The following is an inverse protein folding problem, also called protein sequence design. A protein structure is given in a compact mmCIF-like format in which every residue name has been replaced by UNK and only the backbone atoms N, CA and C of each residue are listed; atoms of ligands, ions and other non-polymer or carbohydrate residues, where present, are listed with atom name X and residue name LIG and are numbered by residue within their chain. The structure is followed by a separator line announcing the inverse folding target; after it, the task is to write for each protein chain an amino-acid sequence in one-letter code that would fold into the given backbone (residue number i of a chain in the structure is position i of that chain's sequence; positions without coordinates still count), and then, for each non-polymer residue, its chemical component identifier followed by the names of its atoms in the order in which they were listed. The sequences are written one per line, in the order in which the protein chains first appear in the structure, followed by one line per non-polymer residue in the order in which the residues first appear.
data_IF_664791841911
#
_entry.id   IF_664791841911
#
_cell.length_a   1.000
_cell.length_b   1.000
_cell.length_c   1.000
_cell.angle_alpha   90.00
_cell.angle_beta   90.00
_cell.angle_gamma   90.00
#
_symmetry.space_group_name_H-M   'P 1'
#
loop_
_entity.id
_entity.type
_entity.pdbx_description
1 polymer ?
#
# COMPACT_ATOMS: atom_id res chain seq x y z
N UNK A 1 16.88 30.08 2.55
CA UNK A 1 16.64 30.01 1.18
C UNK A 1 15.29 29.30 0.16
N UNK A 2 14.62 29.50 0.50
CA UNK A 2 13.10 28.23 -0.08
C UNK A 2 13.08 29.05 -2.36
N UNK A 3 13.73 27.69 -2.31
CA UNK A 3 13.11 28.15 -3.97
C UNK A 3 12.38 27.02 -4.63
N UNK A 4 11.04 27.03 -4.27
CA UNK A 4 10.07 26.18 -5.09
C UNK A 4 10.49 26.64 -6.58
N UNK A 5 10.76 25.48 -7.21
CA UNK A 5 11.11 25.32 -8.79
C UNK A 5 9.22 25.18 -9.05
N UNK A 6 8.86 26.26 -9.80
CA UNK A 6 7.48 25.82 -10.05
C UNK A 6 7.95 25.09 -10.96
N UNK A 7 6.72 23.50 -11.18
CA UNK A 7 6.13 22.86 -11.46
C UNK A 7 5.55 23.08 -12.85
N UNK A 8 5.28 24.14 -13.54
CA UNK A 8 4.26 24.05 -14.81
C UNK A 8 4.50 24.33 -15.74
N UNK A 9 6.22 23.94 -15.98
CA UNK A 9 6.33 23.11 -17.19
C UNK A 9 6.74 21.82 -17.33
N UNK A 10 6.27 20.90 -16.63
CA UNK A 10 6.04 19.62 -16.43
C UNK A 10 4.64 18.69 -16.85
N UNK A 11 3.92 19.65 -17.09
CA UNK A 11 2.31 19.51 -17.41
C UNK A 11 2.06 19.02 -18.83
N UNK A 12 2.74 19.84 -19.95
CA UNK A 12 3.02 20.13 -21.37
C UNK A 12 3.35 18.79 -21.95
N UNK A 13 4.60 18.50 -21.34
CA UNK A 13 5.24 17.49 -22.38
C UNK A 13 4.94 15.85 -21.93
N UNK A 14 4.21 15.39 -20.85
CA UNK A 14 3.91 14.20 -20.43
C UNK A 14 2.53 14.08 -21.54
N UNK A 15 1.69 15.06 -21.53
CA UNK A 15 0.18 14.72 -22.00
C UNK A 15 0.79 14.67 -23.92
N UNK A 16 1.64 15.09 -24.42
CA UNK A 16 1.78 15.05 -25.97
C UNK A 16 2.65 13.67 -26.46
N UNK A 17 3.48 13.04 -25.43
CA UNK A 17 4.26 12.01 -25.78
C UNK A 17 3.41 10.91 -25.55
N UNK A 18 2.40 10.24 -25.37
CA UNK A 18 1.97 8.79 -24.83
C UNK A 18 0.33 8.69 -25.06
N UNK A 19 -0.31 9.33 -26.00
CA UNK A 19 -1.09 9.18 -26.63
C UNK A 19 -1.26 7.86 -27.64
N UNK A 20 -1.30 6.26 -27.41
CA UNK A 20 -1.64 4.94 -28.19
C UNK A 20 -0.28 4.40 -27.32
N UNK A 21 -0.27 3.37 -26.96
CA UNK A 21 -0.16 1.82 -26.48
C UNK A 21 -0.39 1.16 -25.28
N UNK A 22 -1.61 0.93 -25.58
CA UNK A 22 -2.10 -0.85 -24.57
C UNK A 22 -2.08 -1.60 -25.55
N UNK A 23 -1.29 -2.93 -24.76
CA UNK A 23 -2.07 -4.54 -24.69
C UNK A 23 -1.32 -5.67 -25.34
N UNK A 24 -1.07 -5.90 -24.76
CA UNK A 24 -1.11 -7.37 -24.93
C UNK A 24 0.57 -7.89 -24.16
N UNK A 25 1.08 -8.83 -23.27
CA UNK A 25 1.63 -10.29 -23.43
C UNK A 25 0.76 -11.24 -22.15
N UNK A 26 0.91 -12.42 -22.55
CA UNK A 26 0.40 -13.51 -22.30
C UNK A 26 0.38 -13.92 -20.99
N UNK A 27 -1.08 -14.10 -20.33
CA UNK A 27 -1.38 -14.98 -19.21
C UNK A 27 -1.08 -16.78 -19.75
N UNK A 28 0.19 -17.75 -19.54
CA UNK A 28 -0.04 -19.20 -19.60
C UNK A 28 0.75 -19.29 -18.33
N UNK A 29 0.41 -20.54 -17.33
CA UNK A 29 1.40 -21.26 -16.84
C UNK A 29 1.67 -20.73 -15.09
N UNK A 30 1.01 -20.41 -13.97
CA UNK A 30 1.27 -21.77 -13.41
C UNK A 30 0.10 -22.53 -12.43
N UNK A 31 -1.09 -23.18 -12.38
CA UNK A 31 -1.41 -23.83 -11.73
C UNK A 31 -1.04 -25.15 -11.09
N UNK A 32 -1.28 -25.29 -9.73
CA UNK A 32 -0.55 -27.02 -9.20
C UNK A 32 0.32 -26.14 -8.24
N UNK A 33 0.24 -25.65 -6.63
CA UNK A 33 0.40 -26.45 -5.51
C UNK A 33 -0.51 -25.48 -4.48
N UNK A 34 -1.68 -25.62 -4.54
CA UNK A 34 -2.37 -25.14 -3.25
C UNK A 34 -3.56 -26.39 -3.10
N UNK A 35 -2.88 -27.35 -2.52
CA UNK A 35 -3.48 -28.49 -1.83
C UNK A 35 -2.89 -29.25 -0.58
N UNK A 36 -1.89 -28.68 -0.37
CA UNK A 36 -1.21 -29.19 1.29
C UNK A 36 -0.80 -28.43 2.41
N UNK A 37 -1.26 -27.33 2.17
CA UNK A 37 -1.06 -26.53 3.87
C UNK A 37 -2.24 -25.68 4.54
N UNK A 38 -2.93 -26.81 4.51
CA UNK A 38 -3.95 -26.55 5.18
C UNK A 38 -4.06 -27.50 6.38
N UNK A 39 -3.42 -27.84 6.99
CA UNK A 39 -3.69 -28.68 7.95
C UNK A 39 -2.89 -28.83 9.19
N UNK A 40 -1.97 -26.89 9.35
CA UNK A 40 -1.40 -27.22 10.86
C UNK A 40 -1.41 -25.82 11.35
N UNK A 41 -2.49 -25.13 11.60
CA UNK A 41 -2.36 -24.09 12.50
C UNK A 41 -3.70 -23.82 13.17
N UNK A 42 -4.41 -24.62 13.65
CA UNK A 42 -5.46 -24.66 14.76
C UNK A 42 -4.74 -24.58 16.00
N UNK A 43 -4.96 -23.58 17.06
CA UNK A 43 -5.01 -23.24 18.15
C UNK A 43 -6.23 -23.65 18.96
N UNK A 44 -6.45 -24.76 19.88
CA UNK A 44 -7.79 -25.03 20.27
C UNK A 44 -8.74 -24.01 21.12
N UNK A 45 -9.37 -23.27 21.04
CA UNK A 45 -10.86 -23.38 21.79
C UNK A 45 -10.50 -22.43 23.21
N UNK A 46 -12.05 -21.45 23.28
CA UNK A 46 -12.09 -20.73 23.93
C UNK A 46 -13.50 -19.99 24.15
N UNK A 47 -14.26 -20.51 23.36
CA UNK A 47 -15.97 -19.91 23.88
C UNK A 47 -16.93 -21.11 24.03
N UNK A 48 -17.24 -21.44 25.31
CA UNK A 48 -18.70 -21.36 25.40
C UNK A 48 -19.10 -20.13 26.03
N UNK A 49 -20.43 -19.87 25.82
CA UNK A 49 -21.81 -20.64 25.60
C UNK A 49 -22.83 -19.84 24.95
N UNK A 50 -23.46 -20.04 24.37
CA UNK A 50 -24.85 -19.94 23.97
C UNK A 50 -25.56 -20.76 22.69
N UNK A 51 -26.80 -21.13 22.96
CA UNK A 51 -27.63 -22.03 22.15
C UNK A 51 -27.87 -21.73 20.65
N UNK A 52 -27.14 -21.45 20.03
CA UNK A 52 -26.90 -20.88 18.52
C UNK A 52 -25.68 -21.56 17.70
N UNK A 53 -24.87 -22.58 18.71
CA UNK A 53 -23.46 -23.15 18.39
C UNK A 53 -23.50 -24.44 17.13
N UNK A 54 -24.29 -24.24 16.30
CA UNK A 54 -23.83 -25.01 15.56
C UNK A 54 -23.30 -24.59 13.68
N UNK A 55 -23.33 -23.27 13.94
CA UNK A 55 -23.54 -22.54 12.59
C UNK A 55 -22.00 -21.90 12.27
N UNK A 56 -21.26 -21.75 11.27
CA UNK A 56 -20.41 -21.55 10.55
C UNK A 56 -20.37 -19.75 10.91
N UNK A 57 -18.81 -19.30 11.54
CA UNK A 57 -19.40 -17.96 11.48
C UNK A 57 -19.31 -17.17 10.74
N UNK A 58 -19.10 -17.38 9.70
CA UNK A 58 -19.91 -16.69 7.69
C UNK A 58 -21.16 -16.72 7.83
N UNK A 59 -21.93 -17.82 7.94
CA UNK A 59 -23.43 -17.82 8.22
C UNK A 59 -23.71 -16.83 8.82
N UNK A 60 -23.14 -16.49 10.14
CA UNK A 60 -23.43 -15.77 11.26
C UNK A 60 -23.29 -14.25 10.99
N UNK A 61 -22.35 -14.15 10.00
CA UNK A 61 -22.28 -12.62 9.45
C UNK A 61 -22.95 -12.17 8.41
N UNK A 62 -23.36 -13.17 7.21
CA UNK A 62 -23.79 -12.83 6.38
C UNK A 62 -25.48 -13.05 6.71
N UNK A 63 -25.96 -12.94 7.80
CA UNK A 63 -27.02 -13.11 8.19
C UNK A 63 -27.37 -12.06 8.86
N UNK A 64 -26.13 -10.70 8.78
CA UNK A 64 -25.99 -9.32 9.41
C UNK A 64 -25.88 -8.45 8.10
N UNK A 65 -24.96 -9.06 7.52
CA UNK A 65 -24.99 -8.05 6.16
C UNK A 65 -26.15 -7.59 5.30
N UNK A 66 -26.69 -6.72 4.46
CA UNK A 66 -27.96 -6.63 3.45
C UNK A 66 -27.45 -7.19 2.47
N UNK A 67 -28.28 -7.64 2.00
CA UNK A 67 -28.57 -8.42 0.66
C UNK A 67 -27.99 -7.76 -0.34
N UNK A 68 -27.30 -6.82 -0.55
CA UNK A 68 -26.63 -6.34 -1.99
C UNK A 68 -25.59 -6.33 -1.17
N UNK A 69 -24.71 -6.90 -0.44
CA UNK A 69 -23.16 -6.70 0.09
C UNK A 69 -22.83 -8.39 0.27
N UNK A 70 -21.37 -8.76 -0.02
CA UNK A 70 -20.68 -9.40 0.25
C UNK A 70 -19.88 -9.41 1.21
N UNK A 71 -19.47 -10.54 2.36
CA UNK A 71 -18.24 -10.60 2.68
C UNK A 71 -16.72 -10.75 1.93
N UNK A 72 -16.09 -10.08 2.33
CA UNK A 72 -14.92 -9.79 1.73
C UNK A 72 -13.81 -10.65 2.51
N UNK A 73 -12.95 -10.02 2.94
CA UNK A 73 -11.69 -10.46 3.84
C UNK A 73 -12.52 -10.80 5.34
N UNK A 74 -11.79 -11.93 5.93
CA UNK A 74 -11.64 -12.16 7.08
C UNK A 74 -10.85 -12.01 8.08
N UNK A 75 -9.96 -11.30 9.12
CA UNK A 75 -9.03 -11.70 10.13
C UNK A 75 -9.55 -11.59 11.10
N UNK A 76 -8.63 -12.08 12.31
CA UNK A 76 -8.50 -12.65 13.39
C UNK A 76 -7.24 -12.23 14.01
N UNK A 77 -7.47 -11.33 15.50
CA UNK A 77 -6.49 -10.91 16.14
C UNK A 77 -6.47 -10.24 17.75
N UNK A 78 -5.61 -10.30 18.83
CA UNK A 78 -6.32 -9.51 19.83
C UNK A 78 -5.62 -8.29 19.42
N UNK A 79 -6.52 -6.79 18.93
CA UNK A 79 -6.74 -5.63 18.57
C UNK A 79 -6.06 -4.60 20.08
N UNK A 80 -7.10 -4.92 20.93
CA UNK A 80 -7.04 -4.21 22.24
C UNK A 80 -6.84 -4.76 23.36
N UNK A 81 -5.68 -5.34 23.50
CA UNK A 81 -4.87 -6.65 24.37
C UNK A 81 -5.34 -7.27 25.27
N UNK A 82 -6.87 -7.88 25.33
CA UNK A 82 -7.94 -8.72 26.22
C UNK A 82 -7.44 -9.54 26.24
N UNK A 83 -6.72 -10.48 25.23
CA UNK A 83 -5.84 -12.04 24.70
C UNK A 83 -7.13 -12.43 24.55
N UNK A 84 -8.22 -11.75 23.53
CA UNK A 84 -8.87 -12.34 22.89
C UNK A 84 -8.85 -12.25 21.13
N UNK A 85 -9.07 -12.97 20.64
CA UNK A 85 -9.04 -12.27 18.84
C UNK A 85 -10.34 -11.41 18.84
N UNK A 86 -10.32 -10.28 18.51
CA UNK A 86 -11.29 -9.43 17.43
C UNK A 86 -11.04 -10.05 16.22
N UNK A 87 -12.84 -9.87 15.30
CA UNK A 87 -12.76 -10.54 14.20
C UNK A 87 -13.01 -8.94 13.52
N UNK A 88 -11.85 -9.08 12.40
CA UNK A 88 -12.35 -7.97 11.65
C UNK A 88 -12.28 -8.33 10.28
N UNK A 89 -13.41 -7.35 9.43
CA UNK A 89 -14.19 -7.57 8.64
C UNK A 89 -14.31 -6.75 7.22
N UNK A 90 -13.72 -7.11 5.76
CA UNK A 90 -14.47 -6.20 5.03
C UNK A 90 -15.64 -6.86 4.38
N UNK A 91 -16.39 -6.10 3.93
CA UNK A 91 -18.23 -6.25 3.34
C UNK A 91 -18.02 -4.87 2.04
N UNK A 92 -18.30 -5.61 0.71
CA UNK A 92 -18.31 -4.94 0.03
C UNK A 92 -19.79 -5.26 -0.83
N UNK A 93 -19.99 -3.86 -0.95
CA UNK A 93 -21.19 -4.02 -1.78
C UNK A 93 -21.45 -4.50 -3.61
N UNK A 94 -22.68 -4.89 -3.82
CA UNK A 94 -22.75 -5.92 -5.32
C UNK A 94 -22.89 -4.38 -6.11
N UNK A 95 -21.81 -4.22 -7.39
CA UNK A 95 -21.99 -3.06 -8.34
C UNK A 95 -23.95 -3.02 -8.80
N UNK A 96 -24.72 -3.01 -8.32
CA UNK A 96 -25.96 -2.79 -8.42
C UNK A 96 -26.61 -1.42 -7.79
N UNK A 97 -26.13 -0.99 -6.69
CA UNK A 97 -26.61 0.12 -6.45
C UNK A 97 -26.83 1.47 -6.94
N UNK A 98 -27.53 2.15 -6.87
CA UNK A 98 -27.79 3.80 -7.41
C UNK A 98 -26.81 4.64 -7.05
N UNK A 99 -26.74 5.54 -8.21
CA UNK A 99 -26.01 6.25 -8.05
C UNK A 99 -26.02 7.63 -7.02
N UNK A 100 -25.54 7.66 -5.70
CA UNK A 100 -25.65 8.52 -4.68
C UNK A 100 -25.81 7.44 -3.88
N UNK A 101 -25.55 6.12 -3.34
CA UNK A 101 -25.38 5.51 -2.24
C UNK A 101 -24.03 5.01 -1.49
N UNK A 102 -24.46 4.44 -0.27
CA UNK A 102 -23.20 4.25 0.82
C UNK A 102 -21.68 3.87 0.16
N UNK A 103 -20.89 3.58 0.98
CA UNK A 103 -19.94 3.30 0.61
C UNK A 103 -19.60 2.08 -0.24
N UNK A 104 -19.20 2.04 -1.12
CA UNK A 104 -18.44 0.21 -1.88
C UNK A 104 -18.34 -0.77 -1.46
N UNK A 105 -17.55 -0.70 -0.65
CA UNK A 105 -16.83 -1.47 0.95
C UNK A 105 -16.84 -0.72 2.10
N UNK A 106 -16.90 -1.38 3.36
CA UNK A 106 -16.53 -1.02 4.75
C UNK A 106 -15.59 -1.84 5.52
N UNK A 107 -14.99 -1.43 6.45
CA UNK A 107 -13.90 -2.26 7.30
C UNK A 107 -14.86 -2.58 8.54
N UNK A 108 -15.22 -3.49 9.24
CA UNK A 108 -16.20 -3.79 10.13
C UNK A 108 -15.35 -4.41 11.50
N UNK A 109 -15.74 -4.16 12.41
CA UNK A 109 -15.68 -5.23 13.64
C UNK A 109 -16.65 -6.42 13.90
N UNK A 110 -17.02 -7.46 13.91
CA UNK A 110 -17.70 -8.32 14.05
C UNK A 110 -17.71 -8.53 15.85
N UNK A 111 -18.46 -8.22 16.35
CA UNK A 111 -18.26 -9.01 17.86
C UNK A 111 -19.77 -8.86 18.67
N UNK A 112 -20.02 -9.85 19.20
CA UNK A 112 -21.31 -10.07 20.32
C UNK A 112 -22.49 -9.96 19.16
N UNK A 113 -21.85 -10.95 18.12
CA UNK A 113 -23.19 -11.11 17.12
C UNK A 113 -23.68 -9.86 16.39
N UNK A 114 -22.20 -8.42 15.60
CA UNK A 114 -23.37 -7.26 15.96
C UNK A 114 -21.84 -6.97 15.04
N UNK A 115 -22.54 -6.10 13.34
CA UNK A 115 -21.37 -5.58 12.83
C UNK A 115 -21.37 -3.94 13.38
N UNK A 116 -20.14 -3.59 13.47
CA UNK A 116 -19.78 -1.97 13.68
C UNK A 116 -18.45 -1.66 12.69
N UNK A 117 -19.42 -0.43 11.78
CA UNK A 117 -18.20 -0.03 10.99
C UNK A 117 -17.56 1.34 11.47
N UNK A 118 -16.12 1.01 10.98
CA UNK A 118 -15.18 0.82 11.46
C UNK A 118 -14.49 2.20 10.49
N UNK A 119 -14.62 1.73 9.22
CA UNK A 119 -14.66 3.08 8.24
C UNK A 119 -15.36 2.71 6.90
N UNK A 120 -15.37 3.39 6.21
CA UNK A 120 -16.47 3.29 4.87
C UNK A 120 -15.71 3.88 3.46
N UNK A 121 -15.57 3.09 2.19
CA UNK A 121 -14.54 3.49 1.35
C UNK A 121 -15.58 3.53 0.18
N UNK A 122 -15.85 4.42 -0.97
CA UNK A 122 -16.20 4.33 -2.07
C UNK A 122 -15.24 3.12 -3.02
N UNK A 123 -14.82 2.27 -2.63
CA UNK A 123 -13.66 1.50 -3.54
C UNK A 123 -13.34 0.44 -2.62
N UNK A 124 -13.28 -0.73 -3.30
CA UNK A 124 -12.78 -1.94 -2.90
C UNK A 124 -11.13 -1.82 -1.71
N UNK A 125 -11.23 -2.77 -0.79
CA UNK A 125 -10.16 -3.27 -0.34
C UNK A 125 -9.48 -4.45 -0.88
N UNK A 126 -8.77 -4.47 -1.13
CA UNK A 126 -7.61 -5.50 -1.58
C UNK A 126 -6.77 -6.79 -1.56
N UNK A 127 -6.64 -6.28 -0.07
CA UNK A 127 -6.10 -6.71 1.07
C UNK A 127 -6.20 -6.58 2.65
N UNK A 128 -6.42 -7.63 3.46
CA UNK A 128 -6.12 -6.67 4.96
C UNK A 128 -5.47 -8.07 5.45
N UNK A 129 -4.64 -7.43 6.38
CA UNK A 129 -4.00 -7.86 7.54
C UNK A 129 -4.00 -7.61 8.87
N UNK A 130 -3.63 -8.61 9.87
CA UNK A 130 -3.50 -8.22 11.52
C UNK A 130 -2.09 -8.57 12.00
N UNK A 131 -1.30 -7.44 12.71
CA UNK A 131 0.15 -8.15 13.04
C UNK A 131 0.12 -7.11 13.89
N UNK A 132 1.50 -7.39 15.15
CA UNK A 132 2.04 -6.06 15.84
C UNK A 132 2.96 -5.85 15.34
N UNK A 133 2.55 -4.21 14.46
CA UNK A 133 4.24 -3.78 13.70
C UNK A 133 5.11 -2.81 14.93
N UNK A 134 4.10 -2.46 15.98
CA UNK A 134 5.14 -1.52 16.85
C UNK A 134 5.92 -2.62 18.38
N UNK A 135 5.64 -3.95 18.13
CA UNK A 135 5.93 -4.70 19.10
C UNK A 135 5.11 -4.45 20.45
N UNK A 136 3.79 -3.56 20.71
CA UNK A 136 3.13 -3.78 22.11
C UNK A 136 2.24 -4.67 22.34
N UNK A 137 2.03 -5.77 21.96
CA UNK A 137 1.33 -6.92 22.33
C UNK A 137 -0.10 -7.26 21.41
N UNK A 138 -0.44 -5.55 20.98
CA UNK A 138 -1.82 -5.64 20.11
C UNK A 138 -1.40 -5.59 18.91
N UNK A 139 -2.32 -5.87 18.21
CA UNK A 139 -2.76 -5.81 16.43
C UNK A 139 -3.11 -4.41 15.93
N UNK A 140 -2.08 -4.19 14.83
CA UNK A 140 -2.53 -3.31 14.22
C UNK A 140 -3.79 -3.85 13.03
N UNK A 141 -4.34 -3.20 12.41
CA UNK A 141 -5.41 -3.07 11.19
C UNK A 141 -4.52 -2.70 10.01
N UNK A 142 -4.12 -3.34 8.93
CA UNK A 142 -3.45 -3.35 8.18
C UNK A 142 -4.09 -3.80 6.72
N UNK A 143 -4.03 -2.59 5.87
CA UNK A 143 -5.25 -2.88 4.65
C UNK A 143 -4.57 -2.04 3.11
N UNK A 144 -4.92 -2.71 1.90
CA UNK A 144 -4.89 -1.80 1.01
C UNK A 144 -6.08 -1.64 0.13
N UNK A 145 -6.49 -0.61 0.00
CA UNK A 145 -7.35 -0.37 -0.98
C UNK A 145 -7.19 0.86 -2.11
N UNK A 146 -8.06 0.59 -3.05
CA UNK A 146 -7.42 1.31 -4.43
C UNK A 146 -8.25 2.42 -4.97
N UNK A 147 -7.89 3.14 -4.77
CA UNK A 147 -8.28 5.04 -5.12
C UNK A 147 -9.30 5.15 -6.47
N UNK A 148 -10.22 5.55 -6.00
CA UNK A 148 -11.66 5.53 -6.89
C UNK A 148 -11.50 6.78 -8.23
N UNK A 149 -10.38 7.98 -8.15
CA UNK A 149 -10.27 8.52 -8.92
C UNK A 149 -9.05 8.19 -9.45
N UNK A 150 -8.27 7.77 -9.53
CA UNK A 150 -6.99 7.28 -10.07
C UNK A 150 -6.15 6.06 -10.16
N UNK A 151 -7.02 4.66 -10.02
CA UNK A 151 -6.40 3.24 -9.31
C UNK A 151 -5.21 3.36 -8.76
N UNK A 152 -4.82 4.35 -8.00
CA UNK A 152 -4.16 4.57 -6.50
C UNK A 152 -4.32 3.84 -5.44
N UNK A 153 -3.23 2.94 -5.22
CA UNK A 153 -3.53 2.10 -4.20
C UNK A 153 -2.65 2.77 -2.84
N UNK A 154 -3.13 2.41 -1.50
CA UNK A 154 -2.92 3.24 -0.28
C UNK A 154 -3.04 1.89 0.47
N UNK A 155 -2.04 1.97 1.50
CA UNK A 155 -1.86 1.09 2.28
C UNK A 155 -2.37 1.83 3.93
N UNK A 156 -3.42 1.58 4.40
CA UNK A 156 -3.37 1.99 5.98
C UNK A 156 -2.98 1.20 7.06
N UNK A 157 -2.57 1.74 7.88
CA UNK A 157 -2.33 1.27 9.44
C UNK A 157 -3.42 1.49 10.47
N UNK A 158 -4.18 1.02 11.33
CA UNK A 158 -4.93 2.01 12.06
C UNK A 158 -4.77 0.86 13.29
N UNK A 159 -4.56 1.66 14.59
CA UNK A 159 -4.45 1.32 15.69
C UNK A 159 -5.67 1.20 16.46
N UNK A 160 -6.22 0.38 17.11
CA UNK A 160 -7.09 0.22 18.00
C UNK A 160 -7.02 0.42 19.73
N UNK A 161 -7.97 1.44 20.12
CA UNK A 161 -7.95 1.64 21.40
C UNK A 161 -9.22 1.96 22.68
N UNK A 162 -8.67 0.96 23.09
CA UNK A 162 -10.34 0.71 24.28
C UNK A 162 -10.16 1.64 24.91
N UNK A 163 -11.68 2.37 24.79
CA UNK A 163 -12.34 3.49 25.75
C UNK A 163 -12.88 2.91 26.90
N UNK A 164 -11.66 3.21 27.94
CA UNK A 164 -11.92 2.60 29.41
C UNK A 164 -13.07 2.22 29.75
N UNK A 165 -13.80 2.64 30.50
CA UNK A 165 -14.51 1.02 31.50
C UNK A 165 -15.99 0.48 30.45
N UNK A 166 -16.10 1.16 29.16
CA UNK A 166 -17.45 1.14 28.53
C UNK A 166 -16.94 -0.65 27.49
N UNK A 167 -15.73 -0.83 27.66
CA UNK A 167 -15.25 -1.87 26.31
C UNK A 167 -15.30 -1.47 24.82
N UNK A 168 -15.94 0.22 24.53
CA UNK A 168 -15.99 0.30 22.91
C UNK A 168 -14.71 0.48 22.99
N UNK A 169 -14.55 0.22 21.29
CA UNK A 169 -13.11 0.47 20.81
C UNK A 169 -13.37 1.58 19.86
N UNK A 170 -12.33 2.40 19.77
CA UNK A 170 -12.08 3.67 18.65
C UNK A 170 -10.88 3.40 18.03
N UNK A 171 -10.67 4.13 16.89
CA UNK A 171 -9.51 3.23 15.65
C UNK A 171 -8.79 4.61 15.62
N UNK A 172 -7.55 4.59 15.16
CA UNK A 172 -7.06 5.95 15.02
C UNK A 172 -5.89 5.49 13.55
N UNK A 173 -5.90 6.48 12.33
CA UNK A 173 -4.88 6.14 11.36
C UNK A 173 -3.14 6.38 12.33
N UNK A 174 -2.58 5.02 12.18
CA UNK A 174 -1.57 5.12 12.41
C UNK A 174 -0.43 5.41 11.22
N UNK A 175 -0.80 4.97 10.30
CA UNK A 175 -0.09 5.10 9.04
C UNK A 175 -1.17 5.18 8.01
N UNK A 176 -0.46 6.29 6.78
CA UNK A 176 -1.16 6.11 5.71
C UNK A 176 0.10 6.09 4.77
N UNK A 177 -0.12 5.25 3.53
CA UNK A 177 1.02 5.55 2.52
C UNK A 177 0.68 6.51 1.23
N UNK A 178 1.77 7.15 0.50
CA UNK A 178 1.51 7.74 -0.67
C UNK A 178 0.67 6.69 -1.53
N UNK A 179 -0.30 7.58 -2.21
CA UNK A 179 -0.70 6.36 -3.38
C UNK A 179 0.09 6.37 -4.72
N UNK A 180 -0.11 4.89 -4.99
CA UNK A 180 0.38 4.06 -5.88
C UNK A 180 0.45 3.80 -7.14
N UNK A 181 0.77 3.50 -7.89
CA UNK A 181 -0.03 2.90 -9.09
C UNK A 181 0.28 1.04 -9.25
N UNK A 182 -0.41 -0.12 -9.55
CA UNK A 182 0.08 -1.03 -9.25
C UNK A 182 0.42 -1.34 -7.94
N UNK A 183 0.62 -0.63 -6.74
CA UNK A 183 0.77 -1.16 -5.66
C UNK A 183 0.86 -2.64 -5.11
N UNK A 184 1.85 -3.25 -4.81
CA UNK A 184 1.72 -3.83 -3.94
C UNK A 184 2.44 -3.85 -2.10
N UNK A 185 1.67 -4.90 -1.31
CA UNK A 185 2.14 -4.72 0.16
C UNK A 185 2.94 -6.10 0.61
N UNK A 186 3.53 -6.08 1.52
CA UNK A 186 3.83 -7.23 2.18
C UNK A 186 4.10 -7.05 3.67
N UNK A 187 4.55 -8.34 4.58
CA UNK A 187 4.50 -7.92 5.96
C UNK A 187 5.67 -9.14 5.95
N UNK A 188 7.21 -8.09 6.18
CA UNK A 188 8.22 -9.18 6.80
C UNK A 188 8.21 -9.67 8.07
N UNK A 189 8.13 -10.84 9.02
CA UNK A 189 8.27 -10.73 10.20
C UNK A 189 9.91 -10.93 10.04
N UNK A 190 10.12 -10.94 11.41
CA UNK A 190 11.79 -11.11 11.72
C UNK A 190 12.03 -12.55 12.05
N UNK A 191 13.04 -13.18 11.10
CA UNK A 191 13.46 -14.45 11.18
C UNK A 191 14.46 -14.17 12.40
N UNK A 192 13.77 -15.77 13.12
CA UNK A 192 14.62 -16.01 14.47
C UNK A 192 16.14 -17.10 13.89
N UNK A 193 16.99 -15.72 13.75
CA UNK A 193 18.31 -16.47 13.55
C UNK A 193 19.26 -16.39 14.54
N UNK A 194 19.61 -17.75 14.80
CA UNK A 194 20.50 -17.64 16.63
C UNK A 194 20.31 -16.89 17.39
N UNK A 195 19.08 -16.57 17.67
CA UNK A 195 18.35 -16.03 19.42
C UNK A 195 18.59 -14.54 19.11
N UNK A 196 18.91 -13.84 18.06
CA UNK A 196 19.03 -12.41 18.37
C UNK A 196 17.75 -12.57 17.08
N UNK A 197 16.77 -11.58 17.68
CA UNK A 197 15.61 -10.80 16.76
C UNK A 197 16.18 -9.95 15.95
N UNK A 198 16.15 -9.89 14.11
CA UNK A 198 16.35 -9.10 13.74
C UNK A 198 15.39 -8.03 13.67
N UNK A 199 15.80 -6.91 13.07
CA UNK A 199 15.60 -5.65 13.24
C UNK A 199 13.98 -5.60 12.68
N UNK A 200 12.75 -6.33 13.92
CA UNK A 200 11.97 -5.71 13.56
C UNK A 200 10.78 -6.05 12.97
N UNK A 201 9.35 -6.17 12.86
CA UNK A 201 8.48 -6.32 11.57
C UNK A 201 8.66 -5.16 10.61
N UNK A 202 8.81 -5.22 9.37
CA UNK A 202 8.93 -4.22 8.49
C UNK A 202 7.84 -4.84 7.65
N UNK A 203 7.03 -3.79 7.32
CA UNK A 203 6.17 -3.51 6.31
C UNK A 203 6.97 -2.85 4.86
N UNK A 204 6.70 -4.12 3.70
CA UNK A 204 7.08 -3.55 2.57
C UNK A 204 5.80 -2.87 1.40
N UNK A 205 6.21 -1.67 0.95
CA UNK A 205 5.34 -0.81 0.02
C UNK A 205 5.65 -0.66 -1.52
N UNK A 206 5.49 -1.30 -2.45
CA UNK A 206 6.32 -1.51 -4.11
C UNK A 206 5.14 -1.11 -4.82
N UNK A 207 5.69 -0.24 -5.68
CA UNK A 207 4.72 0.00 -6.98
C UNK A 207 5.70 1.00 -7.64
N UNK A 208 4.80 1.81 -8.94
CA UNK A 208 5.21 3.13 -9.39
C UNK A 208 4.26 4.47 -8.42
N UNK A 209 5.16 5.47 -8.39
CA UNK A 209 4.16 6.50 -7.97
C UNK A 209 3.76 7.37 -9.10
N UNK A 210 2.54 6.80 -9.62
CA UNK A 210 1.79 7.53 -10.59
C UNK A 210 0.75 8.41 -10.03
N UNK A 211 0.87 9.31 -8.93
CA UNK A 211 -0.09 10.01 -8.42
C UNK A 211 0.54 11.74 -9.05
N UNK A 212 -0.84 12.30 -9.84
CA UNK A 212 -1.03 13.45 -9.96
C UNK A 212 0.38 14.46 -9.74
N UNK A 213 1.09 14.81 -10.52
CA UNK A 213 2.44 15.64 -10.23
C UNK A 213 3.79 14.77 -9.87
N UNK A 214 3.68 13.55 -9.39
CA UNK A 214 4.66 12.73 -9.03
C UNK A 214 5.87 13.03 -10.04
N UNK A 215 6.75 13.12 -9.30
CA UNK A 215 8.33 13.08 -9.72
C UNK A 215 9.16 12.28 -10.35
N UNK A 216 8.34 10.65 -10.05
CA UNK A 216 9.40 9.85 -10.75
C UNK A 216 7.96 8.52 -10.66
N UNK A 217 6.84 8.98 -12.03
CA UNK A 217 5.66 8.13 -12.39
C UNK A 217 6.03 6.61 -13.33
N UNK A 218 7.04 6.86 -13.86
CA UNK A 218 7.83 5.54 -13.98
C UNK A 218 8.78 4.53 -13.50
N UNK A 219 9.36 4.99 -12.23
CA UNK A 219 10.45 4.29 -11.36
C UNK A 219 9.33 3.38 -10.10
N UNK A 220 9.87 1.87 -11.02
CA UNK A 220 9.04 0.70 -9.73
C UNK A 220 10.23 1.03 -8.47
N UNK A 221 9.66 0.88 -7.40
CA UNK A 221 10.27 0.88 -6.17
C UNK A 221 9.81 0.08 -5.12
N UNK A 222 10.27 -0.05 -4.46
CA UNK A 222 9.68 -1.00 -2.96
C UNK A 222 10.74 0.36 -1.79
N UNK A 223 9.25 0.33 -1.21
CA UNK A 223 10.10 1.35 0.25
C UNK A 223 9.45 0.19 1.38
N UNK A 224 10.79 0.58 2.32
CA UNK A 224 10.75 -0.64 3.60
C UNK A 224 10.49 0.56 4.83
N UNK A 225 9.31 -0.07 5.38
CA UNK A 225 8.53 1.01 6.48
C UNK A 225 8.65 0.32 7.68
N UNK A 226 9.39 0.79 8.85
CA UNK A 226 9.44 -0.11 10.39
C UNK A 226 9.09 0.88 11.40
N UNK A 227 8.73 0.39 12.46
CA UNK A 227 8.10 1.19 13.14
C UNK A 227 9.75 1.93 13.89
N UNK A 228 9.30 3.10 14.35
CA UNK A 228 10.16 3.98 15.67
C UNK A 228 10.08 4.12 16.55
N UNK A 229 10.55 3.83 17.06
CA UNK A 229 10.38 3.47 18.87
C UNK A 229 10.45 4.72 19.62
N UNK A 230 11.60 5.38 18.88
CA UNK A 230 11.95 7.07 19.34
C UNK A 230 10.72 7.89 18.98
N UNK A 231 10.19 7.91 18.16
CA UNK A 231 8.95 9.02 17.42
C UNK A 231 7.47 8.25 18.06
N UNK A 232 7.25 6.91 17.83
CA UNK A 232 6.62 6.42 17.77
C UNK A 232 5.39 6.29 16.74
N UNK A 233 5.99 5.54 15.53
CA UNK A 233 5.72 6.33 14.51
C UNK A 233 6.15 5.01 13.45
N UNK A 234 5.42 4.86 12.45
CA UNK A 234 6.18 3.47 11.62
C UNK A 234 6.57 5.31 10.28
N UNK A 235 8.30 4.83 10.44
CA UNK A 235 8.82 5.40 9.05
C UNK A 235 9.45 4.63 8.06
N UNK A 236 9.90 5.41 6.69
CA UNK A 236 10.48 5.19 5.90
C UNK A 236 11.55 4.79 6.26
N UNK A 237 12.31 3.52 6.40
CA UNK A 237 13.53 3.24 7.05
C UNK A 237 14.32 2.88 5.74
N UNK A 238 13.63 2.45 4.76
CA UNK A 238 14.74 2.54 3.40
C UNK A 238 14.03 2.36 1.82
N UNK A 239 14.74 3.04 0.91
CA UNK A 239 14.29 3.05 -0.09
C UNK A 239 15.02 2.25 -1.38
N UNK A 240 14.19 1.72 -2.17
CA UNK A 240 14.81 0.89 -3.05
C UNK A 240 14.17 1.08 -4.59
N UNK A 241 14.84 1.36 -5.26
CA UNK A 241 14.41 2.07 -6.67
C UNK A 241 15.28 0.51 -8.02
N UNK A 242 14.27 0.60 -8.53
CA UNK A 242 14.58 -0.72 -9.48
C UNK A 242 15.52 0.14 -10.59
N UNK A 243 16.31 -0.45 -11.08
CA UNK A 243 17.92 -0.16 -12.10
C UNK A 243 16.42 0.46 -12.69
N UNK A 244 17.16 1.51 -13.64
CA UNK A 244 16.36 2.04 -14.39
C UNK A 244 16.28 1.95 -15.91
N UNK A 245 15.55 1.35 -17.00
CA UNK A 245 15.35 0.45 -18.23
C UNK A 245 15.13 1.49 -19.24
N UNK A 246 14.72 2.83 -19.28
CA UNK A 246 14.63 3.65 -20.22
C UNK A 246 15.55 5.00 -19.83
N UNK A 247 15.60 6.12 -20.70
CA UNK A 247 16.26 7.29 -20.45
C UNK A 247 15.17 8.26 -19.38
N UNK A 248 14.15 7.98 -19.53
CA UNK A 248 13.12 9.00 -19.03
C UNK A 248 13.22 7.92 -17.41
N UNK A 249 13.33 6.74 -17.21
CA UNK A 249 13.83 6.72 -15.75
C UNK A 249 14.56 6.97 -14.95
N UNK A 250 15.74 6.98 -16.21
CA UNK A 250 17.40 7.23 -15.66
C UNK A 250 17.08 9.04 -15.38
N UNK A 251 16.29 9.61 -16.31
CA UNK A 251 16.26 11.13 -15.95
C UNK A 251 15.23 11.52 -14.32
N UNK A 252 13.79 10.97 -14.25
CA UNK A 252 13.99 10.79 -13.02
C UNK A 252 14.61 10.27 -12.22
N UNK A 253 15.32 8.90 -12.12
CA UNK A 253 16.31 8.82 -11.22
C UNK A 253 16.83 10.20 -10.99
N UNK A 254 17.99 10.86 -11.71
CA UNK A 254 18.29 11.85 -11.37
C UNK A 254 17.34 13.04 -10.58
N UNK A 255 16.71 13.41 -11.24
CA UNK A 255 15.50 14.20 -10.35
C UNK A 255 15.01 13.46 -8.38
N UNK A 256 15.32 12.29 -8.27
CA UNK A 256 15.37 11.62 -7.06
C UNK A 256 16.33 11.84 -6.32
N UNK A 257 17.53 11.74 -6.86
CA UNK A 257 18.84 12.15 -6.47
C UNK A 257 18.74 13.87 -6.01
N UNK A 258 18.21 14.49 -6.65
CA UNK A 258 18.25 15.65 -6.25
C UNK A 258 17.45 16.09 -5.22
N UNK A 259 15.87 15.59 -4.54
CA UNK A 259 15.31 15.96 -3.68
C UNK A 259 15.98 14.84 -2.54
N UNK A 260 16.75 14.29 -2.44
CA UNK A 260 17.32 13.65 -1.98
C UNK A 260 19.15 14.64 -1.40
N UNK A 261 19.00 15.41 -2.26
CA UNK A 261 19.74 16.48 -1.81
C UNK A 261 21.22 15.74 -2.19
N UNK A 262 21.18 14.61 -2.91
CA UNK A 262 22.51 14.35 -3.88
C UNK A 262 22.87 14.84 -5.29
N UNK A 263 23.41 16.18 -5.30
CA UNK A 263 23.41 16.95 -6.19
C UNK A 263 24.71 16.23 -6.80
N UNK A 264 25.63 16.12 -6.38
CA UNK A 264 26.57 14.99 -7.20
C UNK A 264 26.32 13.89 -8.10
N UNK A 265 25.18 13.00 -7.79
CA UNK A 265 24.83 11.76 -7.95
C UNK A 265 23.63 12.09 -9.01
N UNK A 266 22.96 13.16 -8.96
CA UNK A 266 22.19 13.37 -9.94
C UNK A 266 22.81 14.26 -11.28
N UNK A 267 23.95 15.06 -11.06
CA UNK A 267 24.33 15.73 -12.27
C UNK A 267 25.78 14.96 -13.00
N UNK A 268 25.98 13.92 -12.08
CA UNK A 268 26.79 12.07 -13.19
C UNK A 268 25.67 11.49 -13.99
N UNK A 269 24.38 11.44 -13.39
CA UNK A 269 23.21 10.77 -14.05
C UNK A 269 22.56 11.37 -15.06
N UNK A 270 22.64 13.02 -15.31
CA UNK A 270 22.22 13.95 -16.49
C UNK A 270 23.29 13.92 -17.52
N UNK A 271 24.62 13.73 -16.88
CA UNK A 271 25.54 14.10 -18.11
C UNK A 271 25.82 12.76 -18.69
N UNK A 272 25.45 11.35 -17.81
CA UNK A 272 25.49 9.81 -18.89
C UNK A 272 24.40 10.15 -20.03
N UNK A 273 23.19 10.47 -19.54
CA UNK A 273 21.74 10.66 -20.31
C UNK A 273 22.23 11.49 -21.61
N UNK A 274 22.64 12.71 -20.87
CA UNK A 274 23.32 13.42 -22.47
C UNK A 274 23.93 12.99 -23.47
N UNK A 275 24.85 11.84 -23.03
CA UNK A 275 25.79 11.22 -23.40
C UNK A 275 25.36 10.15 -24.27
N UNK A 276 24.24 9.52 -23.60
CA UNK A 276 23.51 8.57 -24.60
C UNK A 276 22.59 9.06 -25.19
N UNK A 277 22.01 10.07 -25.20
CA UNK A 277 20.75 10.33 -26.36
C UNK A 277 21.01 11.17 -27.31
N UNK A 278 22.51 11.82 -27.13
CA UNK A 278 23.06 12.28 -28.32
C UNK A 278 23.28 11.33 -29.49
N UNK A 279 23.99 10.16 -28.59
CA UNK A 279 24.09 9.11 -29.43
C UNK A 279 23.19 8.18 -30.51
N UNK A 280 22.12 8.17 -29.73
CA UNK A 280 21.04 7.37 -30.18
C UNK A 280 19.99 7.89 -31.46
N UNK A 281 20.26 8.97 -31.56
CA UNK A 281 19.43 9.47 -32.91
C UNK A 281 18.13 9.27 -32.77
N UNK A 282 17.30 9.30 -32.00
CA UNK A 282 15.63 9.12 -31.92
C UNK A 282 15.09 10.34 -31.61
N UNK A 283 14.33 10.76 -31.99
CA UNK A 283 13.16 11.56 -31.64
C UNK A 283 12.57 12.23 -30.28
N UNK A 284 12.10 10.94 -29.67
CA UNK A 284 12.27 11.01 -27.81
C UNK A 284 13.61 11.10 -27.27
N UNK A 285 15.16 11.22 -27.93
CA UNK A 285 15.79 11.56 -27.33
C UNK A 285 16.38 13.14 -26.97
N UNK A 286 15.45 13.66 -28.21
CA UNK A 286 15.58 14.85 -28.13
C UNK A 286 14.31 16.21 -26.92
N UNK A 287 13.70 15.73 -26.88
CA UNK A 287 12.62 16.28 -25.44
C UNK A 287 13.63 15.95 -24.06
N UNK A 288 14.13 14.72 -24.09
CA UNK A 288 14.16 14.07 -23.04
C UNK A 288 16.00 15.01 -22.74
N UNK A 289 16.90 14.83 -24.06
CA UNK A 289 18.14 15.93 -23.86
C UNK A 289 17.86 17.15 -23.24
N UNK A 290 17.36 17.89 -24.12
CA UNK A 290 16.90 19.33 -24.16
C UNK A 290 16.35 19.43 -21.99
N UNK A 291 14.97 18.37 -21.76
CA UNK A 291 15.05 18.64 -20.13
C UNK A 291 16.68 18.22 -19.51
N UNK A 292 17.46 17.34 -19.71
CA UNK A 292 18.60 17.18 -18.53
C UNK A 292 19.55 17.86 -19.18
N UNK A 293 19.21 18.76 -20.12
CA UNK A 293 20.72 19.85 -19.92
C UNK A 293 20.51 21.43 -19.25
N UNK A 294 19.05 21.39 -18.98
CA UNK A 294 18.36 22.81 -18.42
C UNK A 294 18.61 22.51 -17.14
N UNK A 295 18.11 21.21 -16.52
CA UNK A 295 18.30 20.68 -14.91
C UNK A 295 19.71 20.75 -14.67
N UNK A 296 21.26 20.26 -15.45
CA UNK A 296 22.04 19.90 -15.18
C UNK A 296 22.91 21.61 -15.30
N UNK A 297 22.77 22.70 -15.98
CA UNK A 297 22.59 23.92 -16.45
C UNK A 297 22.10 24.56 -14.71
N UNK A 298 21.02 24.33 -14.21
CA UNK A 298 20.19 24.51 -12.96
C UNK A 298 21.41 24.20 -11.29
N UNK A 299 22.33 23.20 -11.63
CA UNK A 299 22.56 22.41 -10.91
C UNK A 299 24.40 22.86 -10.65
N UNK A 300 24.74 23.74 -11.44
CA UNK A 300 25.71 24.49 -11.64
C UNK A 300 26.03 25.84 -11.24
#
# INVERSE_FOLDING_TARGET
MKNIIKMECIRDISDRAFGKTVGVYNKTIILLALAAALSFCLPSAAMADDAAAGRPLDEKILEKIDKNETLGFTAFGDIDGDKKDDIIITIDKTSEAELGGAPESKLALFADGKITVIDGFSIYIEKLELTDIDGCGNKEIIFLRRGGMKNLMEVFVLKAEKNGQSGEKTFKIAFKSDGVEEGKFDIIKPANIGGKVSDGLTMIIGGYLNAPGSIAPHVEFSHFYSFDQASGKIKLSKKHYERPKTLSQEYEMAYLNLLENNKSGAAKRLERIIKSAKNAKSEDSADILKACEELLAKLK
#
